data_IF_782359749780
#
_entry.id   IF_782359749780
#
_cell.length_a   1.000
_cell.length_b   1.000
_cell.length_c   1.000
_cell.angle_alpha   90.00
_cell.angle_beta   90.00
_cell.angle_gamma   90.00
#
_symmetry.space_group_name_H-M   'P 1'
#
loop_
_entity.id
_entity.type
_entity.pdbx_description
1 polymer ?
#
# COMPACT_ATOMS: atom_id res chain seq x y z
N UNK A 1 21.89 -14.84 9.11
CA UNK A 1 20.94 -15.62 8.59
C UNK A 1 20.03 -14.37 7.89
N UNK A 2 19.70 -13.91 7.03
CA UNK A 2 19.06 -12.88 6.17
C UNK A 2 17.60 -13.70 6.26
N UNK A 3 16.92 -13.06 7.08
CA UNK A 3 15.61 -13.47 6.87
C UNK A 3 14.75 -12.95 5.64
N UNK A 4 14.31 -13.77 4.37
CA UNK A 4 14.11 -13.19 3.06
C UNK A 4 12.70 -13.05 3.47
N UNK A 5 12.09 -12.15 3.97
CA UNK A 5 10.53 -11.75 3.84
C UNK A 5 10.92 -10.51 3.66
N UNK A 6 11.17 -9.39 3.13
CA UNK A 6 11.26 -7.72 2.77
C UNK A 6 10.33 -7.91 1.16
N UNK A 7 8.85 -7.40 2.02
CA UNK A 7 7.93 -6.94 0.59
C UNK A 7 8.74 -6.17 0.03
N UNK A 8 8.74 -6.37 -1.22
CA UNK A 8 9.96 -5.61 -1.55
C UNK A 8 8.95 -4.71 -2.65
N UNK A 9 8.66 -3.58 -2.18
CA UNK A 9 8.19 -2.20 -2.44
C UNK A 9 8.72 -1.86 -3.45
N UNK A 10 7.84 -1.54 -4.45
CA UNK A 10 7.76 -1.43 -6.59
C UNK A 10 7.18 -0.09 -6.63
N UNK A 11 8.02 0.83 -6.21
CA UNK A 11 7.62 2.20 -6.40
C UNK A 11 7.22 2.71 -7.36
N UNK A 12 5.86 3.29 -8.20
CA UNK A 12 5.75 3.53 -9.27
C UNK A 12 4.75 5.56 -9.22
N UNK A 13 5.83 6.39 -9.40
CA UNK A 13 5.58 7.53 -8.83
C UNK A 13 4.40 8.19 -10.27
N UNK A 14 4.16 6.95 -11.24
CA UNK A 14 3.40 7.27 -12.34
C UNK A 14 1.82 6.45 -11.54
N UNK A 15 1.75 5.81 -10.92
CA UNK A 15 0.34 5.57 -9.87
C UNK A 15 -0.63 6.05 -9.65
N UNK A 16 -1.81 5.87 -9.50
CA UNK A 16 -2.72 7.26 -8.98
C UNK A 16 -2.72 6.52 -7.73
N UNK A 17 -2.70 5.67 -7.17
CA UNK A 17 -3.17 4.63 -5.78
C UNK A 17 -1.53 4.01 -5.86
N UNK A 18 -1.48 3.75 -5.13
CA UNK A 18 -0.66 2.54 -4.24
C UNK A 18 -1.05 1.13 -3.16
N UNK A 19 -1.05 0.30 -3.36
CA UNK A 19 -1.36 -1.01 -2.79
C UNK A 19 -0.52 -1.98 -1.51
N UNK A 20 -1.06 -2.59 -0.54
CA UNK A 20 -0.28 -2.85 0.23
C UNK A 20 -0.98 -4.13 0.73
N UNK A 21 -0.28 -5.55 0.56
CA UNK A 21 -1.39 -6.71 1.41
C UNK A 21 -0.61 -6.43 2.78
N UNK A 22 0.11 -5.59 3.80
CA UNK A 22 0.75 -6.03 4.75
C UNK A 22 0.33 -4.14 5.55
N UNK A 23 -0.26 -4.35 6.22
CA UNK A 23 -1.52 -3.23 7.08
C UNK A 23 -0.14 -3.14 8.43
N UNK A 24 0.83 -3.36 8.44
CA UNK A 24 1.72 -3.08 9.39
C UNK A 24 3.07 -2.10 8.45
N UNK A 25 2.87 -1.96 6.81
CA UNK A 25 3.61 -1.27 6.18
C UNK A 25 2.66 0.32 6.75
N UNK A 26 1.78 0.45 6.84
CA UNK A 26 1.15 1.47 6.72
C UNK A 26 1.33 2.27 8.70
N UNK A 27 2.21 3.78 8.07
CA UNK A 27 2.65 3.97 9.38
C UNK A 27 1.23 5.02 10.05
N UNK A 28 0.80 5.62 9.49
CA UNK A 28 -1.01 6.20 9.77
C UNK A 28 -2.00 5.09 8.98
N UNK A 29 -2.55 4.65 9.11
CA UNK A 29 -3.76 4.05 8.74
C UNK A 29 -5.09 4.32 9.31
N UNK A 30 -6.51 4.29 9.06
CA UNK A 30 -7.46 4.56 9.17
C UNK A 30 -8.50 3.07 8.27
N UNK A 31 -9.84 2.70 8.74
CA UNK A 31 -10.67 1.96 7.58
C UNK A 31 -11.33 3.05 6.71
N UNK A 32 -10.96 2.16 5.42
CA UNK A 32 -11.54 2.84 4.28
C UNK A 32 -12.94 2.89 4.41
N UNK A 33 -13.62 4.01 4.08
CA UNK A 33 -15.32 3.95 4.39
C UNK A 33 -15.54 4.36 3.06
N UNK A 34 -14.97 4.29 1.68
CA UNK A 34 -15.50 4.18 0.41
C UNK A 34 -16.02 2.64 -0.05
N UNK A 35 -16.68 2.91 -0.88
CA UNK A 35 -17.51 1.64 -1.74
C UNK A 35 -17.10 1.07 -3.06
N UNK A 36 -15.48 1.61 -2.75
CA UNK A 36 -14.67 0.98 -4.11
C UNK A 36 -14.10 -0.26 -3.89
N UNK A 37 -14.15 -0.90 -4.97
CA UNK A 37 -13.57 -2.21 -4.35
C UNK A 37 -12.28 -2.16 -6.06
N UNK A 38 -11.31 -2.99 -5.79
CA UNK A 38 -9.96 -3.29 -6.28
C UNK A 38 -10.53 -4.31 -7.93
N UNK A 39 -10.19 -3.71 -8.92
CA UNK A 39 -10.79 -5.12 -10.09
C UNK A 39 -10.24 -5.36 -11.01
N UNK A 40 -9.72 -7.00 -10.47
CA UNK A 40 -8.61 -7.24 -10.93
C UNK A 40 -9.06 -8.02 -12.93
N UNK A 41 -8.02 -8.12 -13.50
CA UNK A 41 -8.48 -8.19 -15.23
C UNK A 41 -9.40 -9.51 -15.23
N UNK A 42 -9.53 -10.52 -14.29
CA UNK A 42 -10.58 -11.84 -14.40
C UNK A 42 -11.98 -11.11 -14.01
N UNK A 43 -11.95 -9.63 -13.58
CA UNK A 43 -13.38 -9.57 -13.34
C UNK A 43 -13.84 -9.64 -11.69
N UNK A 44 -13.20 -10.01 -10.98
CA UNK A 44 -13.18 -10.40 -9.55
C UNK A 44 -12.86 -9.00 -8.92
N UNK A 45 -13.36 -8.54 -7.69
CA UNK A 45 -12.99 -8.10 -6.80
C UNK A 45 -12.12 -7.75 -5.41
N UNK A 46 -11.41 -7.26 -5.25
CA UNK A 46 -10.62 -7.30 -4.16
C UNK A 46 -10.93 -5.64 -2.97
N UNK A 47 -11.60 -5.99 -1.43
CA UNK A 47 -12.40 -5.30 -0.93
C UNK A 47 -11.01 -4.54 -0.34
N UNK A 48 -11.15 -3.25 -0.79
CA UNK A 48 -10.26 -2.05 0.18
C UNK A 48 -10.58 -1.89 1.71
N UNK A 49 -10.15 -2.58 2.81
CA UNK A 49 -10.35 -2.31 3.55
C UNK A 49 -9.84 -1.01 4.62
N UNK A 50 -8.69 -1.05 4.79
CA UNK A 50 -7.52 0.65 5.22
C UNK A 50 -6.94 1.56 4.14
N UNK A 51 -7.24 2.26 4.32
CA UNK A 51 -5.70 3.78 3.76
C UNK A 51 -5.01 4.21 4.78
N UNK A 52 -4.43 4.24 4.32
CA UNK A 52 -3.19 5.45 5.23
C UNK A 52 -1.82 5.80 4.24
N UNK A 53 -0.52 6.14 4.98
CA UNK A 53 0.64 6.24 4.52
C UNK A 53 1.69 5.30 4.91
N UNK A 54 2.87 5.40 3.83
CA UNK A 54 4.08 4.66 4.27
C UNK A 54 5.02 5.63 3.67
N UNK A 55 6.07 5.41 4.74
CA UNK A 55 7.48 6.06 4.81
C UNK A 55 8.41 5.23 4.55
N UNK A 56 9.14 5.42 3.03
CA UNK A 56 9.89 4.81 2.30
C UNK A 56 11.53 5.49 3.03
N UNK A 57 12.41 4.89 3.98
CA UNK A 57 13.70 5.40 4.56
C UNK A 57 14.46 5.60 3.80
N UNK A 58 15.24 6.71 2.93
CA UNK A 58 15.96 7.01 2.16
C UNK A 58 17.20 7.54 2.96
N UNK A 59 18.84 7.58 2.07
CA UNK A 59 19.88 7.91 2.33
C UNK A 59 19.77 9.79 2.59
N UNK A 60 18.55 10.29 2.21
CA UNK A 60 18.92 11.68 2.02
C UNK A 60 17.82 12.55 2.63
N UNK A 61 16.80 11.63 2.14
CA UNK A 61 15.45 12.36 2.84
C UNK A 61 14.83 11.36 2.71
N UNK A 62 13.40 10.77 3.99
CA UNK A 62 12.34 10.00 3.56
C UNK A 62 11.44 10.45 2.47
N UNK A 63 11.15 9.12 1.76
CA UNK A 63 9.95 9.12 0.89
C UNK A 63 8.60 8.80 1.34
N UNK A 64 7.62 10.07 1.50
CA UNK A 64 6.54 9.77 1.72
C UNK A 64 5.26 9.35 0.37
N UNK A 65 4.27 8.57 1.00
CA UNK A 65 3.52 7.76 -0.25
C UNK A 65 2.06 7.81 1.04
N UNK A 66 1.41 8.99 0.02
CA UNK A 66 0.22 9.23 0.69
C UNK A 66 -1.35 8.55 -0.16
N UNK A 67 -2.23 7.91 0.74
CA UNK A 67 -3.22 7.62 0.00
C UNK A 67 -2.81 5.85 -0.73
N UNK A 68 -2.00 4.87 0.08
CA UNK A 68 -1.75 3.62 0.11
C UNK A 68 -2.99 3.01 0.35
N UNK A 69 -3.52 1.65 -0.19
CA UNK A 69 -5.05 1.24 0.02
C UNK A 69 -4.12 -0.28 0.66
N UNK A 70 -4.61 -0.48 1.43
CA UNK A 70 -4.70 -1.62 2.58
C UNK A 70 -5.60 -2.99 1.68
N UNK A 71 -5.20 -3.90 1.28
CA UNK A 71 -6.03 -4.87 0.43
C UNK A 71 -5.31 -6.52 0.74
N UNK A 72 -6.33 -7.18 1.60
CA UNK A 72 -6.02 -8.38 1.93
C UNK A 72 -5.92 -9.36 1.30
#
# INVERSE_FOLDING_TARGET
MMNGDSSTWLLDSGASHHMTSDLANLSLHAPYNGGDDVILGDGSGLNISHTGSFSLPSLKSPFFIDNVLYVP
#
